data_IF_506060877884
#
_entry.id   IF_506060877884
#
_cell.length_a   1.000
_cell.length_b   1.000
_cell.length_c   1.000
_cell.angle_alpha   90.00
_cell.angle_beta   90.00
_cell.angle_gamma   90.00
#
_symmetry.space_group_name_H-M   'P 1'
#
loop_
_entity.id
_entity.type
_entity.pdbx_description
1 polymer ?
#
# COMPACT_ATOMS: atom_id res chain seq x y z
N UNK A 1 5.05 -18.99 -13.69
CA UNK A 1 4.55 -17.42 -13.87
C UNK A 1 3.69 -17.56 -14.40
N UNK A 2 3.38 -18.05 -15.61
CA UNK A 2 1.65 -18.34 -16.17
C UNK A 2 0.73 -18.60 -15.41
N UNK A 3 0.37 -19.64 -14.00
CA UNK A 3 -0.51 -20.12 -13.70
C UNK A 3 -1.15 -18.79 -12.56
N UNK A 4 0.24 -18.04 -12.31
CA UNK A 4 -0.06 -16.42 -11.89
C UNK A 4 -0.80 -15.36 -12.81
N UNK A 5 -0.59 -15.14 -13.47
CA UNK A 5 -0.44 -14.57 -14.79
C UNK A 5 -2.48 -15.13 -15.47
N UNK A 6 -2.72 -16.45 -14.97
CA UNK A 6 -4.21 -16.87 -15.58
C UNK A 6 -4.75 -16.69 -14.25
N UNK A 7 -4.49 -16.90 -13.50
CA UNK A 7 -5.64 -16.48 -11.96
C UNK A 7 -6.05 -15.29 -11.96
N UNK A 8 -4.77 -14.16 -12.09
CA UNK A 8 -4.74 -12.85 -12.46
C UNK A 8 -5.72 -12.29 -13.77
N UNK A 9 -5.38 -12.87 -14.82
CA UNK A 9 -6.46 -12.67 -16.00
C UNK A 9 -7.93 -12.87 -15.70
N UNK A 10 -8.05 -13.95 -15.02
CA UNK A 10 -9.45 -14.82 -14.74
C UNK A 10 -10.11 -13.74 -13.12
N UNK A 11 -9.48 -13.73 -12.94
CA UNK A 11 -9.77 -12.28 -11.26
C UNK A 11 -10.13 -11.15 -12.29
N UNK A 12 -9.83 -10.41 -13.25
CA UNK A 12 -9.64 -9.51 -14.20
C UNK A 12 -10.95 -9.32 -14.68
N UNK A 13 -11.11 -10.44 -15.66
CA UNK A 13 -12.46 -10.88 -16.26
C UNK A 13 -13.53 -10.85 -15.58
N UNK A 14 -13.36 -11.23 -14.38
CA UNK A 14 -15.00 -11.58 -13.22
C UNK A 14 -15.25 -9.79 -12.97
N UNK A 15 -14.04 -9.57 -12.97
CA UNK A 15 -14.32 -7.78 -12.10
C UNK A 15 -15.02 -6.82 -13.28
N UNK A 16 -14.55 -7.11 -14.43
CA UNK A 16 -15.24 -6.54 -15.50
C UNK A 16 -16.68 -6.85 -15.54
N UNK A 17 -17.15 -8.22 -15.25
CA UNK A 17 -18.26 -8.51 -15.84
C UNK A 17 -19.42 -8.11 -14.40
N UNK A 18 -18.79 -8.16 -13.04
CA UNK A 18 -19.54 -7.75 -12.00
C UNK A 18 -19.34 -6.57 -12.16
N UNK A 19 -18.96 -5.44 -12.76
CA UNK A 19 -18.97 -3.77 -12.47
C UNK A 19 -19.92 -3.69 -13.65
N UNK A 20 -19.97 -4.56 -14.83
CA UNK A 20 -21.06 -4.49 -15.74
C UNK A 20 -22.66 -4.93 -14.99
N UNK A 21 -22.75 -5.65 -14.65
CA UNK A 21 -23.87 -6.09 -13.59
C UNK A 21 -24.07 -5.20 -12.07
N UNK A 22 -22.97 -4.74 -11.89
CA UNK A 22 -23.35 -3.61 -10.30
C UNK A 22 -23.48 -1.81 -11.69
N UNK A 23 -23.16 -1.79 -12.54
CA UNK A 23 -23.96 -0.64 -13.44
C UNK A 23 -24.96 -0.60 -14.02
N UNK A 24 -25.18 -1.79 -14.73
CA UNK A 24 -26.79 -1.79 -14.90
C UNK A 24 -27.94 -2.08 -13.77
N UNK A 25 -27.05 -2.61 -13.15
CA UNK A 25 -28.00 -2.49 -11.10
C UNK A 25 -28.22 -0.80 -10.48
N UNK A 26 -27.29 -0.16 -11.20
CA UNK A 26 -27.40 1.70 -10.93
C UNK A 26 -26.22 1.54 -9.10
N UNK A 27 -25.94 0.60 -8.92
CA UNK A 27 -24.97 0.84 -8.09
C UNK A 27 -23.65 1.26 -7.76
N UNK A 28 -23.27 1.53 -9.71
CA UNK A 28 -22.20 2.45 -9.80
C UNK A 28 -22.69 3.45 -10.79
N UNK A 29 -22.51 4.62 -10.70
CA UNK A 29 -22.46 5.91 -11.54
C UNK A 29 -22.00 5.32 -13.02
N UNK A 30 -22.59 6.75 -13.74
CA UNK A 30 -22.19 6.45 -15.26
C UNK A 30 -20.36 6.96 -15.39
N UNK A 31 -19.98 7.32 -14.46
CA UNK A 31 -18.31 8.56 -14.14
C UNK A 31 -17.86 7.30 -13.52
N UNK A 32 -18.09 6.92 -12.46
CA UNK A 32 -17.47 5.61 -11.93
C UNK A 32 -17.15 4.38 -13.03
N UNK A 33 -17.99 3.97 -13.33
CA UNK A 33 -18.31 2.90 -14.24
C UNK A 33 -17.18 3.01 -15.40
N UNK A 34 -17.09 4.09 -16.26
CA UNK A 34 -16.10 4.74 -17.20
C UNK A 34 -14.34 4.07 -16.86
N UNK A 35 -14.51 5.11 -15.91
CA UNK A 35 -12.87 5.21 -15.33
C UNK A 35 -12.67 3.90 -14.64
N UNK A 36 -13.28 3.24 -13.40
CA UNK A 36 -13.15 1.46 -13.63
C UNK A 36 -13.20 0.41 -14.44
N UNK A 37 -13.65 0.44 -15.54
CA UNK A 37 -14.24 -0.10 -16.59
C UNK A 37 -12.51 -0.01 -17.55
N UNK A 38 -12.43 1.25 -17.45
CA UNK A 38 -11.06 1.47 -18.70
C UNK A 38 -9.86 1.13 -18.01
N UNK A 39 -9.39 1.26 -16.53
CA UNK A 39 -8.63 0.53 -15.75
C UNK A 39 -8.58 -0.90 -15.57
N UNK A 40 -9.71 -1.72 -15.63
CA UNK A 40 -9.59 -3.12 -15.66
C UNK A 40 -8.91 -3.54 -16.49
N UNK A 41 -9.85 -2.96 -18.19
CA UNK A 41 -9.55 -3.23 -19.44
C UNK A 41 -8.09 -3.26 -19.96
N UNK A 42 -7.52 -2.16 -19.31
CA UNK A 42 -5.83 -1.54 -19.37
C UNK A 42 -5.13 -2.80 -18.79
N UNK A 43 -5.67 -3.40 -17.92
CA UNK A 43 -4.97 -4.48 -17.42
C UNK A 43 -5.36 -5.95 -17.77
N UNK A 44 -6.43 -6.18 -17.79
CA UNK A 44 -7.01 -7.40 -18.38
C UNK A 44 -6.17 -7.72 -19.93
N UNK A 45 -5.79 -6.43 -20.60
CA UNK A 45 -4.50 -6.45 -22.16
C UNK A 45 -3.89 -6.55 -21.47
N UNK A 46 -2.86 -6.10 -20.93
CA UNK A 46 -1.58 -6.24 -20.67
C UNK A 46 -1.34 -7.81 -19.69
N UNK A 47 -2.23 -8.03 -18.71
CA UNK A 47 -1.79 -9.98 -18.45
C UNK A 47 -2.01 -10.57 -19.66
N UNK A 48 -3.36 -10.58 -20.67
CA UNK A 48 -3.19 -11.26 -21.92
C UNK A 48 -1.90 -11.41 -22.39
N UNK A 49 -1.70 -10.29 -22.91
CA UNK A 49 -0.37 -9.91 -23.96
C UNK A 49 1.05 -10.61 -23.17
N UNK A 50 0.97 -10.68 -21.71
CA UNK A 50 1.75 -11.63 -20.79
C UNK A 50 1.61 -12.71 -21.10
N UNK A 51 0.75 -13.63 -21.16
CA UNK A 51 0.31 -14.80 -21.41
C UNK A 51 0.46 -15.16 -22.78
N UNK A 52 0.55 -14.52 -24.12
CA UNK A 52 0.34 -14.58 -25.48
C UNK A 52 2.16 -14.58 -25.55
N UNK A 53 2.66 -13.83 -24.84
CA UNK A 53 3.97 -14.05 -24.87
C UNK A 53 5.05 -14.90 -23.80
N UNK A 54 4.37 -15.72 -23.29
CA UNK A 54 4.56 -16.83 -22.79
C UNK A 54 4.42 -17.96 -23.45
N UNK A 55 3.19 -18.03 -24.00
CA UNK A 55 2.81 -19.04 -24.91
C UNK A 55 4.11 -19.40 -26.20
N UNK A 56 3.96 -17.90 -26.93
CA UNK A 56 5.06 -18.07 -27.97
C UNK A 56 6.26 -17.97 -27.74
N UNK A 57 6.56 -18.07 -26.30
CA UNK A 57 8.14 -18.49 -26.15
C UNK A 57 8.79 -20.19 -25.54
N UNK A 58 7.57 -21.18 -25.83
CA UNK A 58 8.08 -22.58 -25.96
C UNK A 58 8.99 -23.07 -25.02
N UNK A 59 8.89 -24.30 -24.53
CA UNK A 59 10.23 -24.79 -23.45
C UNK A 59 11.23 -25.23 -23.69
N UNK A 60 12.13 -24.16 -23.88
CA UNK A 60 14.07 -24.14 -23.95
C UNK A 60 14.35 -23.16 -23.52
N UNK A 61 15.47 -23.20 -22.11
CA UNK A 61 17.10 -23.48 -22.33
C UNK A 61 16.95 -21.51 -22.08
N UNK A 62 17.90 -21.71 -20.43
CA UNK A 62 18.77 -20.67 -20.15
C UNK A 62 19.78 -19.58 -20.76
N UNK A 63 19.17 -18.63 -20.47
CA UNK A 63 20.29 -17.67 -20.94
C UNK A 63 19.79 -15.94 -20.13
N UNK A 64 20.73 -15.72 -19.21
CA UNK A 64 21.01 -14.20 -18.79
C UNK A 64 20.33 -13.46 -19.49
N UNK A 65 19.69 -12.01 -18.89
CA UNK A 65 19.32 -11.12 -19.03
C UNK A 65 18.27 -10.32 -18.24
N UNK A 66 19.16 -9.29 -17.70
CA UNK A 66 19.06 -8.14 -16.28
C UNK A 66 17.39 -7.44 -16.25
N UNK A 67 16.62 -7.81 -17.32
CA UNK A 67 14.94 -7.23 -17.51
C UNK A 67 14.15 -8.38 -17.04
N UNK A 68 14.05 -8.94 -16.11
CA UNK A 68 13.46 -10.16 -15.59
C UNK A 68 12.75 -9.67 -14.16
N UNK A 69 13.55 -8.99 -13.50
CA UNK A 69 13.58 -8.93 -11.87
C UNK A 69 12.36 -7.38 -11.74
N UNK A 70 12.35 -6.75 -12.52
CA UNK A 70 10.93 -5.46 -12.99
C UNK A 70 9.81 -5.96 -12.92
N UNK A 71 9.40 -7.33 -13.29
CA UNK A 71 7.93 -8.15 -13.01
C UNK A 71 7.65 -8.59 -11.96
N UNK A 72 8.60 -8.82 -11.82
CA UNK A 72 8.50 -9.60 -9.99
C UNK A 72 7.54 -8.59 -8.53
N UNK A 73 8.50 -7.25 -8.74
CA UNK A 73 7.82 -6.49 -7.88
C UNK A 73 6.58 -5.23 -7.92
N UNK A 74 5.84 -5.74 -9.33
CA UNK A 74 4.45 -5.12 -8.93
C UNK A 74 3.57 -6.66 -8.70
N UNK A 75 3.61 -7.59 -8.36
CA UNK A 75 2.86 -8.80 -8.08
C UNK A 75 2.54 -8.99 -6.73
N UNK A 76 3.37 -8.37 -5.92
CA UNK A 76 3.12 -8.62 -4.40
C UNK A 76 2.15 -7.28 -3.54
N UNK A 77 1.87 -6.13 -4.71
CA UNK A 77 1.22 -5.03 -3.94
C UNK A 77 -0.34 -5.05 -4.17
N UNK A 78 -0.47 -5.52 -5.26
CA UNK A 78 -1.95 -5.48 -6.00
C UNK A 78 -2.72 -6.91 -4.65
N UNK A 79 -2.11 -7.51 -3.68
CA UNK A 79 -3.28 -8.40 -3.29
C UNK A 79 -3.24 -8.27 -1.69
N UNK A 80 -3.25 -7.13 -1.47
CA UNK A 80 -3.73 -6.69 -0.38
C UNK A 80 -4.95 -5.67 -0.16
N UNK A 81 -5.09 -5.08 -1.55
CA UNK A 81 -5.80 -3.88 -1.58
C UNK A 81 -7.51 -4.90 -2.28
N UNK A 82 -7.41 -6.01 -2.70
CA UNK A 82 -8.63 -6.23 -2.80
C UNK A 82 -9.50 -7.03 -1.60
N UNK A 83 -8.52 -7.92 -0.97
CA UNK A 83 -8.87 -8.09 -0.20
C UNK A 83 -10.09 -7.58 1.06
N UNK A 84 -9.70 -6.18 0.85
CA UNK A 84 -10.53 -5.14 1.69
C UNK A 84 -12.10 -4.94 0.98
N UNK A 85 -12.56 -5.44 -0.23
CA UNK A 85 -13.52 -5.21 -1.13
C UNK A 85 -14.52 -6.37 -1.02
N UNK A 86 -14.07 -7.35 -0.51
CA UNK A 86 -14.85 -8.80 -0.54
C UNK A 86 -15.58 -8.77 0.92
N UNK A 87 -15.12 -8.43 1.64
CA UNK A 87 -15.85 -8.64 3.01
C UNK A 87 -17.04 -7.52 3.42
N UNK A 88 -16.94 -6.22 2.55
CA UNK A 88 -18.30 -5.48 2.59
C UNK A 88 -19.13 -5.96 2.48
N UNK A 89 -19.97 -7.06 2.05
CA UNK A 89 -21.50 -6.41 0.36
C UNK A 89 -21.73 -8.44 1.59
N UNK A 90 -21.72 -9.07 2.41
CA UNK A 90 -21.87 -10.55 2.58
C UNK A 90 -22.86 -10.19 3.79
N UNK A 91 -23.18 -8.84 4.66
CA UNK A 91 -23.80 -8.90 6.17
C UNK A 91 -24.86 -7.77 6.34
N UNK A 92 -25.54 -7.81 5.70
CA UNK A 92 -27.16 -6.90 5.79
C UNK A 92 -28.26 -7.80 7.23
N UNK A 93 -26.59 -8.08 8.22
CA UNK A 93 -27.97 -8.62 9.51
C UNK A 93 -27.42 -7.56 10.43
N UNK A 94 -28.16 -6.51 10.99
CA UNK A 94 -27.97 -6.03 12.25
C UNK A 94 -27.04 -6.76 13.66
N UNK A 95 -26.06 -6.92 14.19
CA UNK A 95 -25.77 -7.02 15.28
C UNK A 95 -24.39 -6.72 15.25
N UNK A 96 -24.48 -5.49 16.31
CA UNK A 96 -23.08 -5.46 17.37
C UNK A 96 -22.18 -4.33 17.07
N UNK A 97 -22.29 -2.91 17.51
CA UNK A 97 -20.93 -2.16 17.66
C UNK A 97 -19.49 -2.93 16.98
N UNK A 98 -18.24 -2.98 16.00
CA UNK A 98 -17.45 -3.19 16.14
C UNK A 98 -16.85 -2.48 14.89
N UNK A 99 -15.71 -1.92 14.92
CA UNK A 99 -15.02 -1.73 13.34
C UNK A 99 -13.72 -2.89 13.24
N UNK A 100 -14.10 -3.26 11.59
CA UNK A 100 -13.07 -4.34 11.86
C UNK A 100 -11.74 -3.62 11.59
N UNK A 101 -10.73 -2.87 11.90
CA UNK A 101 -9.58 -2.43 12.35
C UNK A 101 -8.82 -2.82 13.67
N UNK A 102 -9.11 -3.65 14.48
CA UNK A 102 -8.21 -3.86 15.78
C UNK A 102 -8.60 -3.14 16.28
N UNK A 103 -9.45 -2.64 16.67
CA UNK A 103 -10.04 -1.43 17.06
C UNK A 103 -10.24 -1.43 18.79
N UNK A 104 -9.87 -2.62 19.37
CA UNK A 104 -10.75 -2.56 21.27
C UNK A 104 -10.23 -1.49 21.91
N UNK A 105 -9.53 -0.33 21.24
CA UNK A 105 -8.91 0.42 21.75
C UNK A 105 -9.32 2.13 21.29
N UNK A 106 -10.03 1.50 20.05
CA UNK A 106 -9.90 3.02 18.62
C UNK A 106 -10.98 3.98 19.19
N UNK A 107 -12.23 3.13 19.49
CA UNK A 107 -13.11 3.68 19.75
C UNK A 107 -13.37 4.31 21.41
N UNK A 108 -12.48 4.01 21.70
CA UNK A 108 -12.05 4.25 23.59
C UNK A 108 -11.81 5.82 23.61
N UNK A 109 -10.80 6.10 22.41
CA UNK A 109 -10.04 7.24 22.39
C UNK A 109 -10.38 8.51 21.15
N UNK A 110 -11.12 8.47 20.14
CA UNK A 110 -12.27 9.24 19.62
C UNK A 110 -12.65 10.09 20.13
N UNK A 111 -12.25 10.85 21.49
CA UNK A 111 -12.63 12.19 22.13
C UNK A 111 -12.59 13.14 20.92
N UNK A 112 -13.90 13.35 20.22
CA UNK A 112 -14.21 14.42 19.33
C UNK A 112 -13.95 14.15 18.15
N UNK A 113 -14.48 13.54 17.26
CA UNK A 113 -14.10 13.53 15.79
C UNK A 113 -14.85 14.50 15.27
N UNK A 114 -14.44 15.87 14.23
CA UNK A 114 -14.72 16.77 13.97
C UNK A 114 -15.41 15.80 12.29
N UNK A 115 -16.37 15.88 12.41
CA UNK A 115 -17.25 15.00 11.45
C UNK A 115 -16.52 15.38 9.88
N UNK A 116 -16.10 16.55 9.31
CA UNK A 116 -14.74 16.89 8.53
C UNK A 116 -13.93 16.45 8.40
N UNK A 117 -13.39 16.24 9.26
CA UNK A 117 -11.90 15.33 8.79
C UNK A 117 -12.61 13.70 8.85
N UNK A 118 -13.32 12.94 8.95
CA UNK A 118 -13.97 11.88 9.28
C UNK A 118 -14.06 11.66 7.67
N UNK A 119 -15.00 12.22 7.11
CA UNK A 119 -14.96 12.49 5.27
C UNK A 119 -13.82 12.51 4.58
N UNK A 120 -13.16 13.30 5.05
CA UNK A 120 -12.03 13.55 4.32
C UNK A 120 -10.69 12.44 5.20
N UNK A 121 -10.62 12.15 5.73
CA UNK A 121 -9.89 10.77 5.50
C UNK A 121 -10.47 9.58 4.86
N UNK A 122 -12.44 9.19 5.10
CA UNK A 122 -12.82 8.14 4.19
C UNK A 122 -12.54 8.88 2.44
N UNK A 123 -12.47 10.05 2.28
CA UNK A 123 -11.97 10.68 0.93
C UNK A 123 -10.37 10.04 0.34
N UNK A 124 -9.94 10.49 1.18
CA UNK A 124 -8.18 10.38 1.23
C UNK A 124 -7.72 8.66 0.94
N UNK A 125 -8.66 7.96 1.99
CA UNK A 125 -8.14 6.24 1.46
C UNK A 125 -9.10 5.78 0.42
N UNK A 126 -10.10 6.53 0.01
CA UNK A 126 -10.72 5.89 -1.02
C UNK A 126 -9.58 6.10 -2.74
N UNK A 127 -8.96 7.77 -2.17
CA UNK A 127 -7.87 8.09 -3.42
C UNK A 127 -7.03 7.24 -3.65
N UNK A 128 -6.57 6.89 -2.61
CA UNK A 128 -5.17 5.74 -2.41
C UNK A 128 -5.69 4.69 -2.94
N UNK A 129 -6.66 3.87 -2.40
CA UNK A 129 -7.01 2.76 -3.56
C UNK A 129 -7.31 2.95 -4.88
N UNK A 130 -7.57 4.11 -5.52
CA UNK A 130 -7.61 4.25 -6.77
C UNK A 130 -6.51 4.38 -7.34
N UNK A 131 -5.25 4.71 -6.69
CA UNK A 131 -3.85 5.30 -6.78
C UNK A 131 -3.59 6.27 -7.36
N UNK A 132 -4.63 7.25 -6.85
CA UNK A 132 -5.01 8.51 -7.27
C UNK A 132 -3.87 9.38 -6.29
N UNK A 133 -2.49 8.87 -5.79
CA UNK A 133 -2.08 9.31 -4.88
C UNK A 133 -1.39 10.99 -4.76
N UNK A 134 -1.71 11.72 -5.77
CA UNK A 134 -1.35 12.98 -5.87
C UNK A 134 -2.09 13.69 -4.84
N UNK A 135 -3.77 12.98 -5.49
CA UNK A 135 -5.36 13.59 -4.86
C UNK A 135 -4.99 13.09 -3.50
N UNK A 136 -5.22 11.95 -2.97
CA UNK A 136 -4.60 11.52 -1.86
C UNK A 136 -4.01 12.14 -0.58
N UNK A 137 -2.67 12.61 -1.06
CA UNK A 137 -1.75 13.46 -0.45
C UNK A 137 -2.56 14.67 0.04
N UNK A 138 -2.89 15.57 -1.30
CA UNK A 138 -4.02 16.83 -0.59
C UNK A 138 -4.41 16.47 0.18
N UNK A 139 -5.51 15.69 0.08
CA UNK A 139 -6.55 15.09 1.11
C UNK A 139 -6.17 15.59 2.65
N UNK A 140 -5.12 14.79 2.55
CA UNK A 140 -4.17 14.16 3.42
C UNK A 140 -3.79 15.73 4.46
N UNK A 141 -3.19 16.63 3.15
CA UNK A 141 -2.16 18.04 3.98
C UNK A 141 -3.50 18.92 4.46
N UNK A 142 -4.83 18.52 3.84
CA UNK A 142 -6.27 19.35 4.35
C UNK A 142 -6.54 18.82 5.35
N UNK A 143 -6.58 17.68 5.93
CA UNK A 143 -6.89 17.09 7.27
C UNK A 143 -6.25 17.56 7.73
N UNK A 144 -4.57 18.12 7.73
CA UNK A 144 -3.52 17.99 8.66
C UNK A 144 -3.09 19.79 9.09
N UNK A 145 -4.51 20.23 8.36
CA UNK A 145 -4.64 21.96 8.17
C UNK A 145 -5.70 21.94 9.67
N UNK A 146 -6.76 20.81 9.71
CA UNK A 146 -7.69 21.32 10.74
C UNK A 146 -7.08 20.60 12.22
N UNK A 147 -6.42 19.48 11.68
CA UNK A 147 -6.14 18.14 12.94
C UNK A 147 -4.73 18.14 12.48
N UNK A 148 -3.12 19.01 13.05
CA UNK A 148 -2.13 18.88 12.37
C UNK A 148 -1.17 17.69 12.92
N UNK A 149 -1.93 16.97 14.00
CA UNK A 149 -1.45 16.28 15.08
C UNK A 149 -2.21 14.56 14.66
N UNK A 150 -3.03 14.81 13.54
CA UNK A 150 -3.49 13.51 13.10
C UNK A 150 -2.78 12.66 12.60
N UNK A 151 -2.75 11.55 13.57
CA UNK A 151 -1.53 10.46 13.17
C UNK A 151 -1.80 9.79 12.11
N UNK A 152 -3.56 9.91 11.22
CA UNK A 152 -3.32 8.96 10.55
C UNK A 152 -3.07 9.53 9.37
N UNK A 153 -3.25 10.83 8.92
CA UNK A 153 -2.93 11.57 7.85
C UNK A 153 -1.35 11.87 7.53
N UNK A 154 -0.99 11.89 8.91
CA UNK A 154 0.51 12.49 8.97
C UNK A 154 1.51 10.73 8.42
N UNK A 155 0.71 9.57 8.78
CA UNK A 155 1.33 8.29 8.81
C UNK A 155 1.01 7.94 6.55
N UNK A 156 -0.27 8.06 6.86
CA UNK A 156 -0.54 7.72 5.16
C UNK A 156 0.11 8.47 4.09
N UNK A 157 -0.23 9.99 4.54
CA UNK A 157 0.49 11.04 3.63
C UNK A 157 2.11 10.72 3.03
N UNK A 158 2.84 10.25 4.64
CA UNK A 158 3.99 10.11 4.62
C UNK A 158 4.70 8.60 3.57
N UNK A 159 3.53 7.51 3.92
CA UNK A 159 3.95 7.00 2.87
C UNK A 159 3.40 6.99 1.35
N UNK A 160 2.62 7.54 0.94
CA UNK A 160 2.25 8.00 -0.29
C UNK A 160 3.59 9.08 -0.57
N UNK A 161 3.81 9.97 -0.07
CA UNK A 161 5.28 10.80 -0.40
C UNK A 161 6.19 9.46 -0.99
N UNK A 162 6.42 8.42 0.03
CA UNK A 162 7.61 7.67 -0.43
C UNK A 162 7.36 6.80 -1.44
N UNK A 163 6.12 6.46 -2.10
CA UNK A 163 5.62 5.97 -3.15
C UNK A 163 5.72 6.51 -4.33
N UNK A 164 5.84 7.94 -4.53
CA UNK A 164 5.63 8.68 -5.94
C UNK A 164 7.39 9.21 -5.69
N UNK A 165 8.13 9.18 -4.65
CA UNK A 165 9.58 9.51 -4.42
C UNK A 165 10.45 8.15 -5.38
N UNK A 166 9.83 6.86 -5.61
CA UNK A 166 10.10 6.18 -6.16
C UNK A 166 9.72 6.29 -7.59
N UNK A 167 8.62 6.96 -7.80
CA UNK A 167 8.61 7.60 -9.63
C UNK A 167 9.30 8.45 -9.92
N UNK A 168 9.99 9.46 -9.03
CA UNK A 168 10.65 11.24 -9.11
C UNK A 168 11.07 10.69 -10.12
N UNK A 169 11.44 11.66 -11.31
CA UNK A 169 12.24 11.26 -12.39
C UNK A 169 13.68 12.03 -12.11
N UNK A 170 13.83 13.17 -11.01
CA UNK A 170 14.75 14.13 -10.91
C UNK A 170 15.35 13.49 -9.64
N UNK A 171 17.00 13.11 -9.64
CA UNK A 171 17.13 13.03 -8.29
C UNK A 171 16.64 14.06 -6.94
N UNK A 172 16.54 15.06 -7.06
CA UNK A 172 16.39 16.57 -6.36
C UNK A 172 15.06 16.26 -5.45
N UNK A 173 14.08 15.93 -6.75
CA UNK A 173 12.56 15.68 -6.44
C UNK A 173 12.67 14.11 -5.22
N UNK A 174 13.48 13.47 -5.86
CA UNK A 174 13.44 11.95 -5.03
C UNK A 174 13.98 12.34 -3.51
N UNK A 175 14.68 13.43 -3.15
CA UNK A 175 15.45 13.39 -2.33
C UNK A 175 14.50 14.45 -1.26
N UNK A 176 13.89 15.62 -1.85
CA UNK A 176 12.71 16.02 -1.09
C UNK A 176 11.39 15.38 -0.86
N UNK A 177 10.81 14.62 -1.46
CA UNK A 177 9.73 13.73 -1.08
C UNK A 177 10.13 12.64 -0.36
N UNK A 178 11.51 12.14 -0.27
CA UNK A 178 11.92 11.17 1.35
C UNK A 178 12.10 12.05 2.11
N UNK A 179 12.68 13.26 2.11
CA UNK A 179 12.90 14.27 3.38
C UNK A 179 11.36 14.46 4.10
N UNK A 180 10.21 14.76 3.05
CA UNK A 180 8.75 15.23 3.51
C UNK A 180 8.01 13.60 3.69
N UNK A 181 8.58 12.99 3.05
CA UNK A 181 8.14 11.47 3.82
C UNK A 181 8.54 10.95 5.23
N UNK A 182 9.46 11.45 5.96
CA UNK A 182 10.53 11.34 6.91
C UNK A 182 9.66 11.89 7.97
N UNK A 183 9.78 13.36 7.78
CA UNK A 183 9.61 14.72 8.73
C UNK A 183 7.52 14.17 9.28
N UNK A 184 7.14 13.44 7.89
CA UNK A 184 5.49 13.49 8.02
C UNK A 184 5.57 11.62 9.25
N UNK A 185 6.67 10.64 8.91
CA UNK A 185 6.41 9.54 9.61
C UNK A 185 6.95 9.78 11.29
N UNK A 186 8.36 10.51 11.22
CA UNK A 186 8.88 11.23 12.67
C UNK A 186 7.50 11.68 13.18
N UNK A 187 6.68 12.40 12.92
CA UNK A 187 6.12 13.11 13.61
C UNK A 187 4.99 12.22 14.04
N UNK A 188 4.34 11.31 13.06
CA UNK A 188 3.42 10.25 13.74
C UNK A 188 3.61 9.59 14.52
N UNK A 189 5.58 8.97 14.47
CA UNK A 189 5.74 7.83 16.10
C UNK A 189 5.95 8.57 16.86
N UNK A 190 6.26 10.06 17.05
CA UNK A 190 6.22 10.95 17.59
C UNK A 190 4.99 11.25 18.86
N UNK A 191 4.03 11.58 17.83
CA UNK A 191 2.24 11.42 18.79
C UNK A 191 2.08 10.38 19.24
N UNK A 192 1.85 9.67 18.18
CA UNK A 192 1.37 8.14 18.90
C UNK A 192 2.53 7.23 18.66
N UNK A 193 3.71 6.63 19.98
CA UNK A 193 4.06 5.71 19.39
C UNK A 193 3.94 4.38 19.37
N UNK A 194 2.91 4.42 19.48
CA UNK A 194 2.09 2.72 19.75
C UNK A 194 1.42 2.40 18.20
N UNK A 195 1.28 3.50 17.19
CA UNK A 195 0.31 3.32 16.28
C UNK A 195 1.77 2.46 15.07
N UNK A 196 1.63 1.19 14.69
CA UNK A 196 1.86 0.09 14.00
C UNK A 196 2.21 0.79 12.84
N UNK A 197 1.30 0.83 11.84
CA UNK A 197 1.81 1.58 10.35
C UNK A 197 2.49 2.68 10.43
N UNK A 198 2.50 3.63 11.37
CA UNK A 198 3.64 4.71 11.48
C UNK A 198 5.39 4.09 11.29
N UNK A 199 5.26 3.15 12.58
CA UNK A 199 6.67 2.62 12.38
C UNK A 199 7.05 1.76 11.42
N UNK A 200 6.08 0.96 10.96
CA UNK A 200 6.24 -0.09 9.61
C UNK A 200 6.87 0.48 9.12
N UNK A 201 6.15 1.55 8.54
CA UNK A 201 6.56 2.52 7.38
C UNK A 201 7.57 3.53 6.99
N UNK A 202 8.10 3.64 8.53
CA UNK A 202 8.71 4.92 8.84
C UNK A 202 10.23 3.63 8.69
N UNK A 203 10.19 2.18 9.21
CA UNK A 203 11.07 1.85 8.89
C UNK A 203 11.57 1.67 7.62
N UNK A 204 10.41 1.08 6.72
CA UNK A 204 10.52 0.38 4.96
C UNK A 204 11.31 1.97 5.06
N UNK A 205 11.31 3.44 4.81
CA UNK A 205 11.76 4.25 4.28
C UNK A 205 13.18 4.41 5.12
N UNK A 206 13.71 4.20 6.28
CA UNK A 206 15.05 4.48 6.77
C UNK A 206 15.76 3.21 5.91
N UNK A 207 14.79 1.66 5.30
CA UNK A 207 15.58 0.49 4.50
C UNK A 207 15.82 1.38 3.62
N UNK A 208 15.06 2.43 2.96
CA UNK A 208 15.47 2.93 1.63
C UNK A 208 16.70 3.75 1.49
N UNK A 209 16.82 4.14 2.66
CA UNK A 209 17.79 5.38 3.06
C UNK A 209 19.34 4.84 3.26
N UNK A 210 18.75 3.59 3.04
CA UNK A 210 20.17 2.63 4.07
C UNK A 210 20.98 3.05 5.56
N UNK A 211 19.57 3.37 6.22
CA UNK A 211 19.02 3.70 7.80
C UNK A 211 19.13 2.16 8.64
N UNK A 212 19.89 1.58 8.40
CA UNK A 212 19.71 -0.36 8.83
C UNK A 212 19.31 -0.41 10.33
N UNK A 213 20.05 0.56 10.91
CA UNK A 213 20.01 0.22 12.48
C UNK A 213 18.70 1.02 12.73
N UNK A 214 18.27 2.20 12.34
CA UNK A 214 16.95 2.86 13.28
C UNK A 214 16.04 1.91 12.42
N UNK A 215 15.74 1.50 11.22
CA UNK A 215 14.67 0.41 10.59
C UNK A 215 14.36 -0.34 11.49
N UNK A 216 15.65 -1.35 12.03
CA UNK A 216 15.60 -2.41 12.76
C UNK A 216 14.91 -2.18 14.65
N UNK A 217 15.29 -0.76 14.68
CA UNK A 217 15.01 -0.08 15.76
C UNK A 217 13.50 -0.02 15.88
N UNK A 218 12.76 0.40 14.70
CA UNK A 218 11.37 0.64 14.55
C UNK A 218 10.97 -0.69 14.38
N UNK A 219 10.97 -2.02 13.46
CA UNK A 219 10.41 -3.16 13.81
C UNK A 219 10.77 -3.59 15.50
N UNK A 220 12.00 -3.78 15.80
CA UNK A 220 11.75 -4.38 16.80
C UNK A 220 10.72 -3.51 18.21
N UNK A 221 10.46 -2.31 18.21
CA UNK A 221 9.82 -1.27 19.31
C UNK A 221 8.10 -2.01 18.70
N UNK A 222 8.04 -2.22 17.82
CA UNK A 222 6.32 -2.99 17.50
C UNK A 222 6.29 -4.25 18.26
N UNK A 223 5.12 -5.00 18.57
CA UNK A 223 5.11 -6.41 19.37
C UNK A 223 4.46 -7.00 18.46
N UNK A 224 5.24 -8.41 18.47
CA UNK A 224 5.12 -9.36 16.97
C UNK A 224 3.57 -10.01 17.25
N UNK A 225 3.39 -9.59 18.25
CA UNK A 225 1.19 -9.74 18.39
C UNK A 225 0.33 -8.50 17.75
N UNK A 226 1.33 -7.30 17.50
CA UNK A 226 1.29 -6.08 17.62
C UNK A 226 1.14 -5.78 15.56
N UNK A 227 1.34 -6.27 14.80
CA UNK A 227 1.85 -6.47 13.83
C UNK A 227 0.21 -7.00 13.51
N UNK A 228 -0.45 -6.30 12.37
CA UNK A 228 -1.75 -7.22 12.02
C UNK A 228 -1.41 -8.13 11.02
N UNK A 229 -2.29 -9.19 10.73
CA UNK A 229 -1.55 -10.33 9.78
C UNK A 229 -1.09 -10.37 8.28
N UNK A 230 -2.15 -9.38 8.09
CA UNK A 230 -1.72 -8.92 6.82
C UNK A 230 -0.76 -8.21 6.37
N UNK A 231 -0.14 -7.23 7.28
CA UNK A 231 1.48 -6.50 7.11
C UNK A 231 2.63 -7.82 7.71
N UNK A 232 2.16 -9.07 8.14
CA UNK A 232 3.19 -9.74 8.81
C UNK A 232 4.26 -10.03 7.80
N UNK A 233 3.72 -10.50 6.84
CA UNK A 233 4.78 -10.68 5.56
C UNK A 233 5.35 -9.75 5.05
N UNK A 234 4.99 -8.64 4.95
CA UNK A 234 5.91 -7.02 4.62
C UNK A 234 6.50 -6.82 5.51
N UNK A 235 6.35 -6.91 7.01
CA UNK A 235 7.29 -7.12 8.16
C UNK A 235 8.45 -7.51 8.16
N UNK A 236 8.05 -9.07 7.73
CA UNK A 236 9.12 -10.54 8.16
C UNK A 236 10.05 -9.88 6.72
N UNK A 237 9.65 -9.74 5.33
CA UNK A 237 10.40 -9.40 3.85
C UNK A 237 11.73 -8.18 4.16
N UNK A 238 10.70 -6.76 4.80
CA UNK A 238 11.84 -5.71 5.35
C UNK A 238 12.86 -6.13 6.85
N UNK A 239 12.34 -6.98 7.47
CA UNK A 239 13.68 -7.54 8.49
C UNK A 239 14.48 -8.13 7.90
N UNK A 240 13.96 -9.22 7.37
CA UNK A 240 15.09 -10.44 6.43
C UNK A 240 16.32 -9.38 5.18
N UNK A 241 15.67 -8.31 4.45
CA UNK A 241 16.27 -7.47 3.37
C UNK A 241 17.15 -6.70 4.78
N UNK A 242 16.74 -6.40 6.00
CA UNK A 242 17.67 -5.52 6.80
C UNK A 242 18.94 -5.92 7.40
N UNK A 243 18.82 -7.30 7.52
CA UNK A 243 19.65 -8.70 8.36
C UNK A 243 20.70 -8.65 7.23
N UNK A 244 20.12 -8.82 5.72
CA UNK A 244 21.09 -8.95 4.69
C UNK A 244 22.67 -7.30 4.81
N UNK A 245 21.75 -6.48 4.69
CA UNK A 245 21.79 -5.37 4.67
C UNK A 245 23.64 -5.29 5.99
N UNK A 246 22.64 -5.41 7.04
CA UNK A 246 23.69 -5.23 8.30
C UNK A 246 24.78 -6.05 7.82
N UNK A 247 24.72 -7.53 7.37
CA UNK A 247 25.71 -8.29 6.82
C UNK A 247 26.78 -8.02 6.32
N UNK A 248 26.16 -7.77 5.01
CA UNK A 248 26.99 -6.78 3.86
C UNK A 248 27.60 -5.93 4.32
N UNK A 249 27.05 -4.97 5.05
CA UNK A 249 28.42 -4.09 5.90
C UNK A 249 29.61 -4.43 6.76
N UNK A 250 29.27 -5.57 7.36
CA UNK A 250 29.81 -6.14 8.17
C UNK A 250 31.12 -6.76 7.54
N UNK A 251 30.97 -7.47 6.55
CA UNK A 251 31.54 -8.46 6.12
C UNK A 251 32.97 -7.35 5.10
N UNK A 252 32.28 -6.13 4.52
CA UNK A 252 33.32 -5.25 3.71
C UNK A 252 34.03 -4.32 4.81
N UNK A 253 33.70 -4.67 6.23
CA UNK A 253 34.02 -3.97 7.34
C UNK A 253 35.86 -4.91 8.12
N UNK A 254 35.99 -5.87 7.34
CA UNK A 254 36.78 -6.68 8.43
C UNK A 254 38.66 -6.54 7.42
N UNK A 255 39.28 -5.91 8.40
CA UNK A 255 40.65 -5.63 7.98
C UNK A 255 41.46 -7.19 7.48
#
# INVERSE_FOLDING_TARGET
MSKALEEQRDFLLDALRQLDVDHDAGLVDDEDYANLRDDYTVRAANVLRALDAEAERGPRGTSSGRTGMLVAALVGMSMVVVLLIIVARSATERVGDAPLTGGDDLAARTSTVDPQVADLLATAQQQFSQQSYADAIKTYDEILQIDPDNVEALTYRGWLLRLVSLQAAEPEDKVLLQERAREALDRAVEVEPTFVDARVFRAILLRDLGEVDAALADLDAVPPDGVPAFMQQMVDGVRADLEAMDQTGSTLGAP
#
